data_IF_596584579002
#
_entry.id   IF_596584579002
#
_cell.length_a   1.000
_cell.length_b   1.000
_cell.length_c   1.000
_cell.angle_alpha   90.00
_cell.angle_beta   90.00
_cell.angle_gamma   90.00
#
_symmetry.space_group_name_H-M   'P 1'
#
loop_
_entity.id
_entity.type
_entity.pdbx_description
1 polymer ?
#
# COMPACT_ATOMS: atom_id res chain seq x y z
N UNK A 1 9.03 33.17 8.52
CA UNK A 1 8.83 32.85 7.17
C UNK A 1 9.97 31.88 6.82
N UNK A 2 10.01 30.46 7.29
CA UNK A 2 11.02 29.63 7.39
C UNK A 2 11.70 29.26 5.91
N UNK A 3 12.73 29.73 5.52
CA UNK A 3 13.08 28.58 4.32
C UNK A 3 12.76 27.33 4.24
N UNK A 4 11.86 26.92 3.31
CA UNK A 4 11.46 25.80 3.27
C UNK A 4 12.88 25.38 2.11
N UNK A 5 13.42 24.22 2.95
CA UNK A 5 14.49 23.84 2.79
C UNK A 5 14.35 23.13 0.61
N UNK A 6 14.57 23.44 0.49
CA UNK A 6 14.06 22.27 -1.16
C UNK A 6 14.74 21.35 -1.26
N UNK A 7 13.42 20.38 -1.92
CA UNK A 7 13.78 18.62 -1.71
C UNK A 7 14.72 18.65 -2.72
N UNK A 8 16.09 18.13 -2.55
CA UNK A 8 17.10 17.97 -3.50
C UNK A 8 16.80 16.51 -3.08
N UNK A 9 16.52 15.40 -4.09
CA UNK A 9 16.37 14.11 -4.49
C UNK A 9 18.20 13.22 -4.04
N UNK A 10 18.99 13.53 -4.64
CA UNK A 10 20.35 12.93 -4.02
C UNK A 10 20.39 13.50 -2.58
N UNK A 11 20.29 14.01 -2.05
CA UNK A 11 20.69 14.55 -0.36
C UNK A 11 19.79 13.88 -0.13
N UNK A 12 18.35 13.90 -0.39
CA UNK A 12 16.83 12.79 0.37
C UNK A 12 17.37 11.66 -0.15
N UNK A 13 17.96 10.91 -1.24
CA UNK A 13 17.81 9.57 -0.93
C UNK A 13 18.79 9.16 -0.34
N UNK A 14 19.88 9.61 -0.20
CA UNK A 14 21.57 9.31 0.93
C UNK A 14 20.91 9.44 2.42
N UNK A 15 20.35 10.37 2.75
CA UNK A 15 19.51 10.24 4.00
C UNK A 15 18.77 9.08 4.22
N UNK A 16 18.07 8.56 3.38
CA UNK A 16 17.22 7.88 3.43
C UNK A 16 17.83 6.38 3.81
N UNK A 17 18.77 6.10 3.01
CA UNK A 17 19.50 5.37 2.71
C UNK A 17 20.51 5.12 4.18
N UNK A 18 20.98 6.32 4.93
CA UNK A 18 21.58 6.10 5.90
C UNK A 18 20.73 5.83 7.10
N UNK A 19 19.33 6.24 7.13
CA UNK A 19 18.42 5.83 8.11
C UNK A 19 18.07 4.38 8.07
N UNK A 20 18.07 3.60 6.96
CA UNK A 20 17.07 2.47 6.70
C UNK A 20 18.53 2.02 7.19
N UNK A 21 20.26 1.98 7.33
CA UNK A 21 21.11 1.79 7.28
C UNK A 21 21.47 1.31 8.74
N UNK A 22 21.14 2.75 9.57
CA UNK A 22 20.67 2.25 11.43
C UNK A 22 19.80 1.46 12.16
N UNK A 23 18.21 1.64 10.96
CA UNK A 23 17.10 1.11 11.81
C UNK A 23 17.11 -0.58 11.06
N UNK A 24 17.77 -0.97 10.53
CA UNK A 24 17.82 -2.59 9.83
C UNK A 24 18.28 -3.28 11.17
N UNK A 25 19.45 -3.32 11.35
CA UNK A 25 19.49 -4.23 13.00
C UNK A 25 18.98 -4.25 13.83
N UNK A 26 18.63 -2.80 14.19
CA UNK A 26 17.21 -2.84 15.45
C UNK A 26 16.30 -3.50 15.04
N UNK A 27 15.52 -4.01 13.94
CA UNK A 27 14.21 -4.43 13.50
C UNK A 27 14.89 -5.73 13.15
N UNK A 28 15.89 -6.46 12.72
CA UNK A 28 16.38 -7.39 12.91
C UNK A 28 16.18 -7.75 14.57
N UNK A 29 17.12 -7.45 14.98
CA UNK A 29 17.41 -8.20 17.13
C UNK A 29 15.84 -7.82 17.44
N UNK A 30 15.01 -7.13 17.45
CA UNK A 30 13.47 -6.89 18.01
C UNK A 30 12.84 -8.32 17.36
N UNK A 31 13.12 -8.53 16.15
CA UNK A 31 12.29 -9.34 15.66
C UNK A 31 12.94 -11.02 16.32
N UNK A 32 14.03 -10.97 15.81
CA UNK A 32 15.38 -12.26 16.76
C UNK A 32 14.70 -12.69 18.10
N UNK A 33 14.77 -11.75 18.72
CA UNK A 33 14.42 -12.07 20.49
C UNK A 33 12.83 -11.59 21.28
N UNK A 34 12.27 -11.51 19.77
CA UNK A 34 10.94 -11.80 19.95
C UNK A 34 10.35 -13.34 20.75
N UNK A 35 9.55 -13.21 21.85
CA UNK A 35 9.32 -14.35 22.81
C UNK A 35 8.13 -15.38 21.74
N UNK A 36 7.23 -14.57 21.43
CA UNK A 36 6.08 -14.98 20.04
C UNK A 36 5.90 -14.27 19.00
N UNK A 37 6.00 -15.47 18.23
CA UNK A 37 6.06 -14.42 16.79
C UNK A 37 4.20 -14.18 16.46
N UNK A 38 3.54 -14.76 17.29
CA UNK A 38 2.30 -15.34 16.45
C UNK A 38 1.09 -14.57 17.70
N UNK A 39 1.68 -13.99 18.33
CA UNK A 39 0.99 -12.75 19.57
C UNK A 39 0.76 -11.79 18.54
N UNK A 40 -0.26 -11.18 19.15
CA UNK A 40 -1.20 -10.02 18.61
C UNK A 40 -0.45 -8.67 18.84
N UNK A 41 -0.43 -8.14 17.25
CA UNK A 41 0.95 -6.85 17.38
C UNK A 41 -0.15 -5.51 17.83
N UNK A 42 -1.08 -5.39 17.87
CA UNK A 42 -1.99 -4.08 17.94
C UNK A 42 -2.31 -3.38 16.69
N UNK A 43 -1.81 -3.92 15.71
CA UNK A 43 -2.55 -3.87 14.28
C UNK A 43 -3.36 -4.72 14.13
N UNK A 44 -4.98 -4.10 13.73
CA UNK A 44 -5.48 -5.29 13.78
C UNK A 44 -5.77 -6.23 12.75
N UNK A 45 -5.88 -7.81 12.87
CA UNK A 45 -5.97 -8.63 12.79
C UNK A 45 -4.13 -9.45 12.17
N UNK A 46 -3.42 -8.29 12.57
CA UNK A 46 -1.69 -8.54 12.50
C UNK A 46 -1.05 -9.00 13.65
N UNK A 47 -0.58 -10.67 13.81
CA UNK A 47 0.19 -11.13 14.96
C UNK A 47 1.93 -10.21 14.65
N UNK A 48 2.62 -10.56 15.41
CA UNK A 48 3.74 -9.36 15.09
C UNK A 48 4.72 -10.25 13.89
N UNK A 49 4.98 -11.09 13.96
CA UNK A 49 5.16 -11.92 12.68
C UNK A 49 5.16 -11.32 11.43
N UNK A 50 3.60 -10.83 11.13
CA UNK A 50 3.21 -10.72 10.12
C UNK A 50 3.53 -8.82 10.12
N UNK A 51 3.60 -8.38 11.44
CA UNK A 51 4.36 -6.53 11.10
C UNK A 51 5.66 -6.78 10.88
N UNK A 52 6.35 -8.13 11.19
CA UNK A 52 8.25 -8.24 10.90
C UNK A 52 8.07 -8.24 9.31
N UNK A 53 7.38 -9.38 9.42
CA UNK A 53 7.55 -9.49 7.82
C UNK A 53 6.98 -8.49 6.93
N UNK A 54 5.91 -7.58 7.13
CA UNK A 54 4.99 -6.40 6.62
C UNK A 54 6.57 -6.01 6.10
N UNK A 55 7.35 -4.89 7.24
CA UNK A 55 8.54 -4.14 7.48
C UNK A 55 9.86 -4.40 6.26
N UNK A 56 9.81 -5.92 6.05
CA UNK A 56 11.23 -6.83 5.85
C UNK A 56 10.51 -6.71 3.89
N UNK A 57 9.11 -6.66 3.82
CA UNK A 57 9.04 -6.78 2.57
C UNK A 57 8.43 -6.00 1.90
N UNK A 58 7.89 -4.87 2.42
CA UNK A 58 6.84 -3.86 1.90
C UNK A 58 7.70 -2.46 0.94
N UNK A 59 8.73 -2.45 1.53
CA UNK A 59 9.46 -1.31 0.52
C UNK A 59 9.48 -2.00 -0.65
N UNK A 60 9.54 -3.17 -1.19
CA UNK A 60 9.70 -3.70 -2.51
C UNK A 60 8.38 -3.96 -3.47
N UNK A 61 7.23 -3.64 -2.21
CA UNK A 61 6.11 -3.36 -3.32
C UNK A 61 5.94 -1.77 -3.36
N UNK A 62 6.40 -0.46 -2.51
CA UNK A 62 5.88 0.62 -2.92
C UNK A 62 6.86 0.74 -3.86
N UNK A 63 8.42 0.86 -3.91
CA UNK A 63 9.35 0.80 -4.80
C UNK A 63 8.99 0.44 -6.15
N UNK A 64 8.22 -0.95 -6.39
CA UNK A 64 7.58 -1.66 -7.95
C UNK A 64 6.26 -0.45 -8.42
N UNK A 65 5.73 -0.07 -7.43
CA UNK A 65 4.79 0.91 -7.88
C UNK A 65 5.57 2.44 -8.56
N UNK A 66 6.66 2.78 -7.90
CA UNK A 66 7.19 3.57 -8.79
C UNK A 66 8.54 3.39 -9.62
N UNK A 67 8.87 2.39 -9.83
CA UNK A 67 10.11 2.12 -10.51
C UNK A 67 9.54 1.31 -11.54
N UNK A 68 8.29 1.24 -11.96
CA UNK A 68 7.74 0.18 -13.19
C UNK A 68 8.59 -0.82 -13.45
N UNK A 69 9.82 -1.51 -12.93
CA UNK A 69 9.60 -2.78 -12.91
C UNK A 69 8.93 -4.18 -12.28
N UNK A 70 8.56 -4.86 -13.14
CA UNK A 70 7.12 -5.35 -13.29
C UNK A 70 7.23 -6.59 -12.63
N UNK A 71 8.58 -7.47 -12.37
CA UNK A 71 9.49 -8.72 -11.79
C UNK A 71 9.97 -9.04 -10.72
N UNK A 72 9.18 -8.86 -9.46
CA UNK A 72 9.48 -9.45 -8.54
C UNK A 72 8.48 -10.65 -7.71
N UNK A 73 8.96 -11.88 -7.69
CA UNK A 73 7.89 -12.54 -7.01
C UNK A 73 7.96 -12.51 -5.47
N UNK A 74 6.57 -11.62 -4.52
CA UNK A 74 6.45 -11.70 -3.67
C UNK A 74 5.91 -12.46 -2.87
N UNK A 75 5.41 -13.27 -3.60
CA UNK A 75 4.50 -14.48 -2.94
C UNK A 75 5.56 -15.28 -2.48
N UNK A 76 6.61 -16.01 -3.38
CA UNK A 76 7.95 -16.44 -2.94
C UNK A 76 8.95 -15.72 -2.06
N UNK A 77 8.82 -14.61 -1.36
CA UNK A 77 9.43 -13.54 -0.80
C UNK A 77 9.08 -13.81 0.96
N UNK A 78 7.96 -14.17 1.32
CA UNK A 78 7.65 -14.02 2.64
C UNK A 78 6.99 -15.27 2.44
N UNK A 79 7.08 -16.05 4.21
CA UNK A 79 6.52 -17.62 4.13
C UNK A 79 5.22 -17.40 3.62
N UNK A 80 5.03 -19.14 3.39
CA UNK A 80 4.18 -18.89 2.65
C UNK A 80 2.60 -18.91 3.66
N UNK A 81 1.93 -18.11 3.92
CA UNK A 81 0.47 -18.38 5.04
C UNK A 81 -1.20 -17.89 3.85
N UNK A 82 -2.19 -18.19 5.05
CA UNK A 82 -3.28 -18.20 4.33
C UNK A 82 -3.96 -17.10 3.55
N UNK A 83 -3.60 -15.90 3.49
CA UNK A 83 -3.41 -14.95 2.56
C UNK A 83 -2.02 -14.68 1.77
N UNK A 84 -2.75 -14.17 0.31
CA UNK A 84 -1.23 -12.93 -0.64
C UNK A 84 -1.05 -11.91 -0.03
N UNK A 85 0.04 -11.39 0.18
CA UNK A 85 1.23 -10.22 0.98
C UNK A 85 0.72 -9.05 0.16
N UNK A 86 -0.20 -8.69 -0.80
CA UNK A 86 -1.06 -7.68 -1.19
C UNK A 86 -2.07 -7.41 -0.22
N UNK A 87 -2.91 -7.86 0.34
CA UNK A 87 -3.85 -8.38 1.12
C UNK A 87 -3.78 -8.39 2.44
N UNK A 88 -2.38 -8.72 2.66
CA UNK A 88 -1.84 -8.68 4.14
C UNK A 88 -1.58 -6.93 4.06
N UNK A 89 -0.81 -6.28 3.42
CA UNK A 89 -0.66 -5.15 3.36
C UNK A 89 -1.13 -3.82 3.33
N UNK A 90 -3.16 -4.04 3.21
CA UNK A 90 -4.00 -3.42 2.68
C UNK A 90 -4.98 -4.04 3.52
N UNK A 91 -4.93 -4.03 5.25
CA UNK A 91 -5.51 -4.52 6.73
C UNK A 91 -6.99 -3.90 5.93
N UNK A 92 -8.15 -4.97 6.03
CA UNK A 92 -9.03 -4.72 5.28
C UNK A 92 -10.00 -4.17 6.55
N UNK A 93 -10.67 -2.82 6.59
CA UNK A 93 -11.50 -2.70 7.78
C UNK A 93 -12.86 -3.41 8.08
N UNK A 94 -12.99 -4.27 8.67
CA UNK A 94 -13.70 -5.48 8.51
C UNK A 94 -15.43 -4.54 8.42
N UNK A 95 -15.29 -3.58 9.47
CA UNK A 95 -16.75 -2.88 9.72
C UNK A 95 -17.00 -2.27 8.67
N UNK A 96 -16.13 -1.34 8.20
CA UNK A 96 -16.59 -0.52 6.78
C UNK A 96 -16.51 -1.44 5.53
N UNK A 97 -16.61 -2.68 5.57
CA UNK A 97 -16.20 -3.64 4.36
C UNK A 97 -17.78 -4.23 4.87
N UNK A 98 -18.18 -4.63 5.63
CA UNK A 98 -18.70 -5.59 5.89
C UNK A 98 -20.82 -5.03 4.73
N UNK A 99 -20.81 -6.00 3.76
CA UNK A 99 -21.99 -5.81 2.73
C UNK A 99 -21.61 -5.27 1.96
N UNK A 100 -20.21 -4.66 2.07
CA UNK A 100 -19.82 -4.22 0.52
C UNK A 100 -19.41 -4.63 -0.62
N UNK A 101 -20.32 -4.64 -1.70
CA UNK A 101 -19.64 -5.47 -2.87
C UNK A 101 -18.83 -4.17 -3.73
N UNK A 102 -17.79 -4.03 -4.27
CA UNK A 102 -17.11 -3.26 -5.15
C UNK A 102 -15.62 -3.46 -5.31
N UNK A 103 -15.95 -3.29 -6.73
CA UNK A 103 -14.93 -3.22 -7.41
C UNK A 103 -13.67 -2.45 -8.28
N UNK A 104 -12.44 -1.91 -8.02
CA UNK A 104 -11.39 -0.73 -8.48
C UNK A 104 -10.57 -1.62 -9.39
N UNK A 105 -10.36 -0.60 -10.28
CA UNK A 105 -9.47 -0.71 -11.20
C UNK A 105 -8.60 0.24 -10.49
N UNK A 106 -7.45 0.17 -10.14
CA UNK A 106 -6.19 1.22 -9.81
C UNK A 106 -5.20 0.96 -10.93
N UNK A 107 -5.10 1.95 -11.88
CA UNK A 107 -4.10 2.24 -13.02
C UNK A 107 -3.03 2.75 -12.56
N UNK A 108 -1.69 2.97 -12.10
CA UNK A 108 -0.85 3.60 -12.28
C UNK A 108 -0.04 3.58 -13.01
N UNK A 109 0.37 5.27 -13.22
CA UNK A 109 1.06 5.74 -14.41
C UNK A 109 2.94 5.53 -14.79
N UNK A 110 2.58 4.53 -15.53
CA UNK A 110 4.41 4.02 -15.81
C UNK A 110 4.77 2.46 -14.79
N UNK A 111 3.64 2.17 -14.02
CA UNK A 111 3.45 1.21 -13.35
C UNK A 111 2.02 0.43 -13.20
N UNK A 112 2.02 -0.73 -12.19
CA UNK A 112 1.24 -1.39 -12.34
C UNK A 112 -0.07 -1.69 -12.85
N UNK A 113 -1.60 -2.40 -13.06
CA UNK A 113 -2.47 -2.14 -13.33
C UNK A 113 -2.96 -2.73 -11.90
N UNK A 114 -3.78 -2.75 -10.86
CA UNK A 114 -4.19 -3.65 -10.56
C UNK A 114 -5.63 -3.97 -9.82
N UNK A 115 -6.18 -4.73 -9.88
CA UNK A 115 -7.53 -5.20 -9.67
C UNK A 115 -7.84 -5.31 -8.22
N UNK A 116 -8.52 -4.34 -7.51
CA UNK A 116 -9.00 -4.60 -5.72
C UNK A 116 -10.45 -4.66 -6.12
N UNK A 117 -10.64 -5.95 -5.72
CA UNK A 117 -12.23 -6.25 -4.99
C UNK A 117 -12.88 -6.38 -3.91
N UNK A 118 -13.74 -5.78 -3.13
CA UNK A 118 -14.37 -6.18 -1.45
C UNK A 118 -15.40 -6.82 -1.98
N UNK A 119 -15.34 -7.96 -1.22
CA UNK A 119 -16.90 -8.85 -1.68
C UNK A 119 -16.92 -9.51 -0.26
N UNK A 120 -17.97 -8.84 0.51
CA UNK A 120 -18.42 -9.04 2.28
C UNK A 120 -17.30 -9.31 2.68
N UNK A 121 -16.64 -8.10 3.42
CA UNK A 121 -15.54 -8.44 4.22
C UNK A 121 -14.27 -9.11 3.92
N UNK A 122 -14.31 -9.48 2.69
CA UNK A 122 -13.02 -10.05 2.14
C UNK A 122 -12.49 -9.18 1.21
N UNK A 123 -11.08 -8.25 0.96
CA UNK A 123 -10.46 -7.55 -0.18
C UNK A 123 -9.39 -8.41 -1.00
N UNK A 124 -9.81 -8.76 -1.84
CA UNK A 124 -8.68 -9.00 -2.78
C UNK A 124 -7.71 -8.08 -3.55
N UNK A 125 -6.22 -8.43 -3.91
CA UNK A 125 -5.76 -7.27 -4.63
C UNK A 125 -5.20 -7.90 -5.80
N UNK A 126 -5.34 -8.07 -7.39
CA UNK A 126 -5.25 -8.91 -8.39
C UNK A 126 -3.76 -7.49 -9.04
N UNK A 127 -2.65 -8.14 -9.36
CA UNK A 127 -2.02 -7.45 -10.38
C UNK A 127 -2.27 -8.01 -12.14
N UNK A 128 -2.26 -7.03 -12.26
CA UNK A 128 -2.53 -7.30 -14.16
C UNK A 128 -4.13 -7.19 -13.83
N UNK A 129 -4.40 -6.49 -13.44
CA UNK A 129 -6.06 -6.48 -13.52
C UNK A 129 -6.54 -6.86 -15.37
N UNK A 130 -7.35 -8.05 -14.56
CA UNK A 130 -8.34 -9.25 -15.62
C UNK A 130 -8.98 -7.94 -16.56
N UNK A 131 -9.55 -8.19 -17.63
CA UNK A 131 -10.25 -7.54 -18.29
C UNK A 131 -11.79 -7.80 -18.35
N UNK A 132 -12.23 -7.09 -17.15
CA UNK A 132 -13.60 -6.86 -16.50
C UNK A 132 -14.60 -5.39 -16.22
N UNK A 133 -15.85 -5.11 -16.29
CA UNK A 133 -16.09 -4.54 -15.69
C UNK A 133 -16.26 -3.38 -14.25
N UNK A 134 -15.27 -3.02 -14.00
CA UNK A 134 -15.40 -2.11 -12.79
C UNK A 134 -16.07 -1.25 -12.57
N UNK A 135 -16.22 -1.20 -11.48
CA UNK A 135 -17.09 -0.09 -10.83
C UNK A 135 -16.20 1.64 -11.02
N UNK A 136 -15.18 1.78 -10.04
CA UNK A 136 -14.47 2.48 -10.35
C UNK A 136 -12.82 2.46 -10.86
N UNK A 137 -12.77 3.25 -11.82
CA UNK A 137 -10.96 3.11 -11.93
C UNK A 137 -10.20 4.56 -11.17
N UNK A 138 -9.01 4.36 -11.16
CA UNK A 138 -8.13 5.28 -10.57
C UNK A 138 -6.96 5.20 -11.05
N UNK A 139 -6.86 6.63 -11.82
CA UNK A 139 -5.82 6.76 -12.27
C UNK A 139 -4.68 7.84 -11.41
N UNK A 140 -3.16 7.15 -11.04
CA UNK A 140 -2.77 7.73 -10.33
C UNK A 140 -1.19 7.74 -10.31
N UNK A 141 -0.66 9.01 -10.27
CA UNK A 141 0.79 8.62 -10.34
C UNK A 141 1.40 8.04 -8.85
N UNK A 142 2.37 7.77 -9.10
CA UNK A 142 2.66 6.74 -8.13
C UNK A 142 3.32 7.15 -7.10
N UNK A 143 3.93 8.56 -6.78
CA UNK A 143 4.21 9.33 -5.57
C UNK A 143 3.70 9.31 -4.57
N UNK A 144 2.19 10.42 -5.75
CA UNK A 144 1.29 11.18 -5.30
C UNK A 144 0.39 10.27 -4.65
N UNK A 145 -0.05 8.96 -5.14
CA UNK A 145 -0.76 7.80 -4.45
C UNK A 145 0.17 7.47 -3.22
N UNK A 146 1.28 7.31 -2.88
CA UNK A 146 1.64 6.55 -1.44
C UNK A 146 1.76 8.06 -0.48
N UNK A 147 2.00 9.04 -1.15
CA UNK A 147 1.97 10.20 -0.19
C UNK A 147 0.14 10.23 0.76
N UNK A 148 -0.68 10.22 -0.92
CA UNK A 148 -2.05 9.83 0.18
C UNK A 148 -2.13 8.64 0.78
N UNK A 149 -2.35 8.07 0.49
CA UNK A 149 -2.45 6.51 1.24
C UNK A 149 -1.51 6.67 2.87
N UNK A 150 -0.55 7.57 2.00
CA UNK A 150 0.04 7.78 4.00
C UNK A 150 -0.18 8.70 4.32
N UNK A 151 -1.21 9.15 4.33
CA UNK A 151 -1.43 11.14 4.89
C UNK A 151 -0.66 11.87 4.88
N UNK A 152 0.70 11.84 3.98
CA UNK A 152 1.30 12.66 3.81
C UNK A 152 0.91 13.71 2.88
N UNK A 153 0.57 13.41 2.21
CA UNK A 153 -0.61 14.50 1.08
C UNK A 153 -2.19 14.11 1.14
N UNK A 154 -2.86 15.87 1.57
CA UNK A 154 -4.39 16.01 1.02
C UNK A 154 -4.88 15.40 -0.33
N UNK A 155 -5.51 14.38 -0.16
CA UNK A 155 -6.12 13.59 -1.67
C UNK A 155 -6.63 14.62 -2.55
N UNK A 156 -6.93 16.26 -2.08
CA UNK A 156 -7.64 17.65 -3.01
C UNK A 156 -6.05 17.89 -3.78
N UNK A 157 -5.25 17.75 -3.30
CA UNK A 157 -4.00 17.89 -3.48
C UNK A 157 -3.11 17.77 -4.56
N UNK A 158 -3.22 16.24 -4.45
CA UNK A 158 -2.98 15.41 -5.69
C UNK A 158 -3.96 15.43 -7.13
N UNK A 159 -5.20 15.45 -6.73
CA UNK A 159 -6.20 16.07 -7.97
C UNK A 159 -6.42 17.37 -8.51
N UNK A 160 -5.60 18.71 -7.54
CA UNK A 160 -5.73 19.76 -8.19
C UNK A 160 -4.32 19.57 -9.32
N UNK A 161 -3.68 18.92 -8.83
CA UNK A 161 -2.19 19.00 -9.92
C UNK A 161 -2.23 17.25 -10.84
N UNK A 162 -3.44 16.96 -10.88
CA UNK A 162 -3.58 16.13 -12.14
C UNK A 162 -3.13 14.75 -12.17
N UNK A 163 -2.58 14.34 -10.35
CA UNK A 163 -1.95 13.33 -10.25
C UNK A 163 -2.66 12.27 -9.85
N UNK A 164 -4.21 12.58 -9.58
CA UNK A 164 -4.72 11.45 -8.91
C UNK A 164 -6.50 11.76 -10.07
N UNK A 165 -6.91 10.45 -10.61
CA UNK A 165 -8.42 11.04 -10.88
C UNK A 165 -9.12 9.71 -10.85
N UNK A 166 -10.28 10.09 -10.56
CA UNK A 166 -11.46 8.87 -10.30
C UNK A 166 -12.51 9.13 -12.10
N UNK A 167 -12.77 7.61 -12.66
CA UNK A 167 -13.26 7.81 -13.87
C UNK A 167 -13.99 6.62 -13.64
N UNK A 168 -14.46 5.48 -14.64
CA UNK A 168 -14.97 4.81 -14.56
C UNK A 168 -16.60 4.83 -14.48
N UNK A 169 -17.61 3.55 -14.71
CA UNK A 169 -19.28 4.03 -13.62
C UNK A 169 -19.51 4.57 -13.09
N UNK A 170 -18.59 4.50 -11.79
CA UNK A 170 -19.63 4.83 -10.42
C UNK A 170 -18.12 5.86 -9.72
N UNK A 171 -17.55 6.80 -10.33
CA UNK A 171 -16.81 7.22 -9.97
C UNK A 171 -16.74 7.76 -8.53
N UNK A 172 -18.09 7.92 -8.33
CA UNK A 172 -18.10 8.93 -6.91
C UNK A 172 -18.20 7.53 -5.65
N UNK A 173 -17.23 6.50 -6.14
CA UNK A 173 -17.40 5.43 -4.99
C UNK A 173 -15.75 5.37 -4.54
N UNK A 174 -14.74 6.64 -5.30
CA UNK A 174 -13.65 6.60 -5.00
C UNK A 174 -13.14 6.77 -3.73
N UNK A 175 -13.76 8.01 -2.96
CA UNK A 175 -13.60 8.02 -1.62
C UNK A 175 -13.59 6.42 -0.66
N UNK A 176 -14.44 5.96 -1.05
CA UNK A 176 -14.45 4.92 -0.45
C UNK A 176 -13.53 3.52 0.04
N UNK A 177 -12.41 3.42 -0.87
CA UNK A 177 -11.40 2.77 -0.89
C UNK A 177 -10.68 2.97 0.19
N UNK A 178 -10.61 5.07 0.56
CA UNK A 178 -9.65 4.72 1.70
C UNK A 178 -10.27 4.85 3.17
N UNK A 179 -11.53 4.52 3.11
CA UNK A 179 -12.20 4.04 4.28
C UNK A 179 -12.42 2.13 4.70
N UNK A 180 -12.28 1.56 3.05
CA UNK A 180 -12.26 0.31 3.18
C UNK A 180 -11.41 -0.34 3.63
N UNK A 181 -9.55 0.43 3.50
CA UNK A 181 -8.43 0.18 3.90
C UNK A 181 -8.09 0.94 5.22
N UNK A 182 -7.68 -0.12 6.21
CA UNK A 182 -7.46 0.47 7.83
C UNK A 182 -6.01 0.71 7.74
N UNK A 183 -6.17 2.06 8.39
CA UNK A 183 -4.76 2.21 9.03
C UNK A 183 -3.82 1.58 10.22
N UNK A 184 -2.47 1.53 9.75
CA UNK A 184 -1.95 1.23 10.99
C UNK A 184 -1.55 2.26 12.64
#
# INVERSE_FOLDING_TARGET
MGTVTGFDPVTEHERTRAALAAAVPRLVRLLRDAPDLDAASGVPVWTVGDVGAHLAAVYLAYTSVASGDGAMDRDGLLPPGDVPFAERIAALDKEEARGVRIAFDLVVKGGPRLAIVVDDGTMTVTRDAPSRAYDCRLTVAPTAFLLVSFRRMPVWQAIARGRMRAGGRRPWLAPRLGRLVATP
#
